data_IF_968441259935
#
_entry.id   IF_968441259935
#
_cell.length_a   1.000
_cell.length_b   1.000
_cell.length_c   1.000
_cell.angle_alpha   90.00
_cell.angle_beta   90.00
_cell.angle_gamma   90.00
#
_symmetry.space_group_name_H-M   'P 1'
#
loop_
_entity.id
_entity.type
_entity.pdbx_description
1 polymer ?
#
# COMPACT_ATOMS: atom_id res chain seq x y z
N UNK A 1 7.48 -19.88 17.42
CA UNK A 1 8.15 -18.38 17.29
C UNK A 1 7.94 -17.81 16.87
N UNK A 2 8.06 -16.48 16.14
CA UNK A 2 7.26 -15.69 15.36
C UNK A 2 8.94 -14.57 14.94
N UNK A 3 8.60 -13.82 13.43
CA UNK A 3 9.35 -13.14 13.34
C UNK A 3 8.67 -11.98 12.12
N UNK A 4 9.50 -11.60 11.86
CA UNK A 4 8.64 -10.14 11.32
C UNK A 4 9.72 -10.19 9.57
N UNK A 5 8.65 -9.89 8.94
CA UNK A 5 9.56 -10.12 7.65
C UNK A 5 8.62 -8.85 6.81
N UNK A 6 9.15 -8.45 5.51
CA UNK A 6 8.66 -7.44 4.64
C UNK A 6 8.25 -8.00 3.20
N UNK A 7 6.92 -7.67 2.77
CA UNK A 7 6.62 -8.41 1.46
C UNK A 7 6.15 -7.40 0.55
N UNK A 8 6.53 -7.11 -0.57
CA UNK A 8 6.19 -6.25 -1.20
C UNK A 8 5.15 -6.89 -2.57
N UNK A 9 4.28 -5.70 -2.89
CA UNK A 9 3.17 -6.05 -4.26
C UNK A 9 3.64 -5.20 -5.10
N UNK A 10 2.88 -4.87 -6.23
CA UNK A 10 2.87 -4.11 -7.42
C UNK A 10 1.85 -3.83 -7.96
N UNK A 11 1.18 -2.90 -8.02
CA UNK A 11 0.46 -2.24 -9.20
C UNK A 11 0.80 -0.99 -10.20
N UNK A 12 0.53 -1.55 -11.90
CA UNK A 12 0.95 -0.61 -12.74
C UNK A 12 -0.35 0.45 -13.00
N UNK A 13 0.36 1.66 -12.65
CA UNK A 13 -0.83 2.50 -13.05
C UNK A 13 -0.32 3.56 -14.77
N UNK A 14 -1.48 2.47 -15.34
CA UNK A 14 -1.26 2.82 -16.93
C UNK A 14 -2.73 3.44 -17.54
N UNK A 15 -3.08 3.84 -17.15
CA UNK A 15 -3.96 5.03 -17.60
C UNK A 15 -4.73 6.05 -16.82
N UNK A 16 -4.49 7.44 -16.90
CA UNK A 16 -5.16 8.10 -15.90
C UNK A 16 -6.40 8.48 -15.50
N UNK A 17 -7.03 9.33 -14.56
CA UNK A 17 -8.00 8.74 -13.99
C UNK A 17 -8.84 7.63 -14.21
N UNK A 18 -8.15 6.76 -13.56
CA UNK A 18 -8.60 5.70 -13.62
C UNK A 18 -8.48 4.90 -12.09
N UNK A 19 -9.25 3.90 -11.80
CA UNK A 19 -9.39 3.06 -10.62
C UNK A 19 -8.14 1.64 -11.08
N UNK A 20 -7.46 1.19 -10.74
CA UNK A 20 -6.59 -0.02 -10.53
C UNK A 20 -6.61 -0.76 -9.55
N UNK A 21 -7.52 -1.54 -9.91
CA UNK A 21 -7.38 -2.75 -8.46
C UNK A 21 -6.93 -3.72 -8.52
N UNK A 22 -6.27 -4.38 -7.23
CA UNK A 22 -5.75 -5.41 -7.15
C UNK A 22 -5.75 -6.52 -6.14
N UNK A 23 -6.33 -7.67 -5.76
CA UNK A 23 -6.15 -8.14 -4.99
C UNK A 23 -5.23 -9.27 -4.73
N UNK A 24 -4.14 -9.40 -3.63
CA UNK A 24 -3.42 -9.81 -3.16
C UNK A 24 -3.23 -10.71 -2.12
N UNK A 25 -2.84 -12.46 -2.47
CA UNK A 25 -3.48 -12.90 -1.26
C UNK A 25 -1.78 -13.50 -0.58
N UNK A 26 -1.79 -13.15 0.85
CA UNK A 26 -1.02 -13.44 1.92
C UNK A 26 -0.30 -14.96 1.95
N UNK A 27 0.64 -14.98 2.92
CA UNK A 27 0.91 -16.26 2.54
C UNK A 27 -0.04 -17.15 4.15
N UNK A 28 0.27 -18.32 3.89
CA UNK A 28 -0.70 -18.55 5.40
C UNK A 28 -0.14 -18.64 6.73
N UNK A 29 1.16 -18.35 6.26
CA UNK A 29 2.23 -18.68 8.03
C UNK A 29 1.85 -16.73 8.61
N UNK A 30 1.20 -16.09 7.75
CA UNK A 30 1.46 -14.41 8.38
C UNK A 30 0.68 -14.69 9.32
N UNK A 31 0.60 -14.63 10.66
CA UNK A 31 -0.28 -14.22 11.97
C UNK A 31 -0.66 -12.65 12.16
N UNK A 32 0.04 -11.83 11.87
CA UNK A 32 -0.72 -10.26 11.95
C UNK A 32 0.04 -9.35 10.49
N UNK A 33 -0.67 -8.20 10.50
CA UNK A 33 -0.26 -7.08 9.84
C UNK A 33 0.24 -6.04 9.94
N UNK A 34 1.45 -5.70 10.15
CA UNK A 34 1.84 -4.30 11.48
C UNK A 34 2.12 -3.14 10.88
N UNK A 35 2.43 -3.07 9.19
CA UNK A 35 2.88 -2.13 8.95
C UNK A 35 2.20 -1.86 6.98
N UNK A 36 2.58 -0.94 6.83
CA UNK A 36 1.83 -0.31 5.62
C UNK A 36 3.07 0.63 4.95
N UNK A 37 3.69 0.33 4.04
CA UNK A 37 4.48 1.69 3.00
C UNK A 37 3.84 1.60 1.31
N UNK A 38 3.82 2.66 0.99
CA UNK A 38 3.60 2.94 -0.34
C UNK A 38 4.86 4.20 -0.93
N UNK A 39 4.94 3.28 -1.85
CA UNK A 39 6.34 3.75 -2.71
C UNK A 39 6.43 3.53 -4.13
N UNK A 40 6.93 4.30 -5.12
CA UNK A 40 6.70 4.22 -6.52
C UNK A 40 8.10 4.80 -7.16
N UNK A 41 7.99 4.74 -8.57
CA UNK A 41 9.58 4.83 -9.18
C UNK A 41 8.93 6.60 -9.89
N UNK A 42 7.74 7.26 -9.27
CA UNK A 42 7.81 8.32 -9.66
C UNK A 42 6.87 8.85 -8.30
N UNK A 43 7.48 8.98 -7.68
CA UNK A 43 7.26 9.47 -6.21
C UNK A 43 6.39 10.88 -6.42
N UNK A 44 6.57 11.40 -7.66
CA UNK A 44 5.98 13.03 -7.71
C UNK A 44 4.52 12.60 -8.19
N UNK A 45 4.16 11.95 -9.27
CA UNK A 45 2.83 11.14 -9.56
C UNK A 45 2.02 10.87 -8.29
N UNK A 46 2.60 10.04 -7.48
CA UNK A 46 1.87 9.08 -6.81
C UNK A 46 1.45 10.39 -5.59
N UNK A 47 2.85 10.88 -5.51
CA UNK A 47 2.60 12.15 -4.10
C UNK A 47 0.82 13.19 -4.49
N UNK A 48 1.03 13.32 -5.46
CA UNK A 48 0.31 14.41 -6.24
C UNK A 48 -1.23 13.86 -6.82
N UNK A 49 -0.86 12.69 -7.36
CA UNK A 49 -2.21 11.89 -7.89
C UNK A 49 -3.07 10.86 -7.30
N UNK A 50 -2.39 10.48 -6.51
CA UNK A 50 -2.54 8.60 -5.61
C UNK A 50 -3.76 9.04 -4.70
N UNK A 51 -4.77 8.33 -4.74
CA UNK A 51 -5.97 7.92 -3.77
C UNK A 51 -6.01 6.32 -3.46
N UNK A 52 -6.25 5.45 -2.48
CA UNK A 52 -6.25 4.16 -2.11
C UNK A 52 -7.15 4.33 -1.39
N UNK A 53 -8.41 3.01 -1.77
CA UNK A 53 -8.88 2.62 -0.63
C UNK A 53 -8.07 0.78 -0.17
N UNK A 54 -8.30 0.41 0.97
CA UNK A 54 -7.50 -0.60 1.53
C UNK A 54 -8.34 -1.17 2.56
N UNK A 55 -8.39 -2.52 1.97
CA UNK A 55 -9.46 -3.78 2.93
C UNK A 55 -8.49 -5.00 3.20
N UNK A 56 -8.37 -5.19 3.92
CA UNK A 56 -7.60 -6.81 4.60
C UNK A 56 -8.80 -7.34 5.43
N UNK A 57 -8.98 -8.68 4.84
CA UNK A 57 -10.21 -9.75 5.23
C UNK A 57 -11.24 -8.89 5.19
N UNK A 58 -11.65 -8.21 4.05
CA UNK A 58 -12.95 -7.56 3.81
C UNK A 58 -13.23 -6.28 4.76
N UNK A 59 -12.35 -5.83 5.48
CA UNK A 59 -12.93 -4.98 6.55
C UNK A 59 -11.68 -4.29 5.84
N UNK A 60 -12.59 -2.84 5.71
CA UNK A 60 -12.08 -1.49 4.98
C UNK A 60 -10.89 -0.53 6.25
N UNK A 61 -9.63 -0.82 5.57
CA UNK A 61 -8.49 -0.41 6.82
C UNK A 61 -8.88 1.94 6.22
N UNK A 62 -8.48 1.69 5.14
CA UNK A 62 -8.85 2.84 4.36
C UNK A 62 -9.84 3.23 3.53
N UNK A 63 -10.34 4.51 3.66
CA UNK A 63 -12.09 4.85 2.98
C UNK A 63 -11.41 5.57 2.03
N UNK A 64 -12.03 4.85 0.71
CA UNK A 64 -12.15 5.03 -0.66
C UNK A 64 -11.51 6.99 -0.33
N UNK A 65 -10.55 6.96 -1.39
CA UNK A 65 -9.99 8.69 -1.45
C UNK A 65 -9.30 9.15 -0.93
N UNK A 66 -8.88 7.72 0.36
CA UNK A 66 -7.58 8.32 1.29
C UNK A 66 -6.60 8.47 0.33
N UNK A 67 -5.63 9.90 0.56
CA UNK A 67 -4.42 10.20 -0.01
C UNK A 67 -3.61 9.13 0.49
N UNK A 68 -2.85 8.83 -1.09
CA UNK A 68 -1.65 8.01 -0.42
C UNK A 68 -0.35 8.59 -0.32
N UNK A 69 -0.33 9.70 -0.32
CA UNK A 69 0.58 10.62 0.44
C UNK A 69 0.76 10.44 1.68
N UNK A 70 -0.40 10.38 2.56
CA UNK A 70 -0.32 10.01 3.99
C UNK A 70 0.63 8.28 4.00
N UNK A 71 0.48 7.58 3.62
CA UNK A 71 1.57 6.46 3.45
C UNK A 71 2.55 6.76 3.05
N UNK A 72 3.44 7.46 2.29
CA UNK A 72 4.65 7.88 1.99
C UNK A 72 5.77 8.49 3.05
N UNK A 73 6.78 7.80 2.99
CA UNK A 73 8.04 8.12 3.64
C UNK A 73 9.44 8.63 3.18
N UNK A 74 9.57 9.44 3.21
CA UNK A 74 10.78 10.50 3.33
C UNK A 74 12.38 9.84 3.51
N UNK A 75 13.51 9.58 2.76
CA UNK A 75 14.53 8.86 2.80
C UNK A 75 15.30 9.80 4.39
N UNK A 76 14.72 10.18 5.06
CA UNK A 76 15.53 10.97 6.52
C UNK A 76 15.20 10.69 7.37
N UNK A 77 13.84 9.56 7.13
CA UNK A 77 13.48 8.53 8.34
C UNK A 77 13.62 6.94 8.42
N UNK A 78 13.70 6.68 9.88
CA UNK A 78 15.03 5.40 10.00
C UNK A 78 13.85 4.48 9.25
N UNK A 79 14.35 3.51 8.70
CA UNK A 79 13.79 2.96 7.92
C UNK A 79 12.77 1.52 8.57
N UNK A 80 12.67 1.05 10.15
CA UNK A 80 11.36 0.53 10.88
C UNK A 80 10.81 1.67 10.96
N UNK A 81 10.63 2.50 11.17
CA UNK A 81 9.59 4.62 11.64
C UNK A 81 9.07 4.52 10.02
N UNK A 82 9.23 4.04 8.45
CA UNK A 82 8.60 4.21 7.49
C UNK A 82 7.21 3.51 7.18
N UNK A 83 7.32 2.80 8.12
CA UNK A 83 5.81 2.21 7.76
C UNK A 83 4.53 2.92 8.65
N UNK A 84 3.42 2.79 8.11
CA UNK A 84 2.02 3.62 8.77
C UNK A 84 2.16 2.09 9.49
N UNK A 85 1.82 2.32 10.85
CA UNK A 85 1.16 1.29 12.25
C UNK A 85 -0.18 1.29 11.89
N UNK A 86 -0.21 0.01 11.35
CA UNK A 86 -1.56 -0.88 11.97
C UNK A 86 -1.95 -1.32 12.90
N UNK A 87 -1.22 -1.16 13.66
CA UNK A 87 -1.39 -1.97 15.55
C UNK A 87 -1.72 -3.60 15.07
N UNK A 88 -0.92 -4.39 14.66
CA UNK A 88 -1.13 -5.82 14.43
C UNK A 88 -2.30 -6.57 13.81
N UNK A 89 -2.92 -5.81 12.30
CA UNK A 89 -4.11 -6.01 11.82
C UNK A 89 -4.23 -8.03 11.54
N UNK A 90 -5.03 -8.62 12.23
CA UNK A 90 -5.20 -10.09 11.99
C UNK A 90 -5.50 -10.00 10.38
N UNK A 91 -4.71 -11.30 9.73
CA UNK A 91 -5.13 -11.51 8.27
C UNK A 91 -6.26 -12.17 7.96
N UNK A 92 -6.81 -12.57 8.68
CA UNK A 92 -8.50 -13.30 8.64
C UNK A 92 -8.21 -14.13 6.93
N UNK A 93 -9.00 -14.32 5.94
CA UNK A 93 -9.06 -14.42 5.22
C UNK A 93 -7.77 -14.57 4.10
N UNK A 94 -6.86 -14.02 4.39
CA UNK A 94 -5.39 -14.16 4.13
C UNK A 94 -5.51 -12.83 2.68
N UNK A 95 -6.76 -12.08 2.06
CA UNK A 95 -6.08 -11.12 1.19
C UNK A 95 -6.30 -9.58 1.54
N UNK A 96 -5.43 -9.38 0.76
CA UNK A 96 -5.73 -7.45 0.97
C UNK A 96 -5.76 -6.99 -0.33
N UNK A 97 -7.34 -6.07 -0.44
CA UNK A 97 -7.62 -5.69 -1.82
C UNK A 97 -6.74 -4.47 -1.61
N UNK A 98 -6.54 -3.81 -2.89
CA UNK A 98 -6.45 -2.22 -3.08
C UNK A 98 -6.89 -1.47 -4.16
N UNK A 99 -7.57 -0.93 -4.35
CA UNK A 99 -8.51 0.18 -5.15
C UNK A 99 -7.76 0.95 -5.64
N UNK A 100 -6.41 0.95 -6.36
CA UNK A 100 -5.52 2.74 -6.59
C UNK A 100 -6.26 3.34 -7.78
N UNK A 101 -6.36 4.85 -6.92
CA UNK A 101 -7.09 6.01 -8.38
C UNK A 101 -6.04 7.10 -7.89
N UNK A 102 -5.95 6.94 -9.43
CA UNK A 102 -5.47 7.89 -10.57
C UNK A 102 -5.57 9.42 -10.54
N UNK A 103 -5.72 10.44 -9.81
CA UNK A 103 -7.04 11.89 -9.88
C UNK A 103 -5.84 12.62 -10.58
N UNK A 104 -6.31 12.94 -12.08
CA UNK A 104 -5.65 14.50 -12.49
C UNK A 104 -5.43 15.38 -11.53
N UNK A 105 -4.56 16.12 -11.93
CA UNK A 105 -3.35 17.02 -11.20
C UNK A 105 -2.93 18.07 -12.02
N UNK A 106 -3.19 19.07 -11.87
CA UNK A 106 -2.71 20.37 -13.20
C UNK A 106 -1.08 20.50 -12.69
N UNK A 107 -0.81 20.23 -11.84
CA UNK A 107 0.72 20.40 -11.50
C UNK A 107 1.73 19.14 -12.07
N UNK A 108 1.33 17.85 -12.65
CA UNK A 108 2.01 17.37 -13.02
C UNK A 108 1.50 15.98 -13.97
N UNK A 109 1.88 16.24 -15.47
CA UNK A 109 1.10 15.77 -16.48
C UNK A 109 1.48 14.15 -16.11
N UNK A 110 0.26 13.60 -16.22
CA UNK A 110 0.31 11.87 -16.74
C UNK A 110 1.08 11.27 -16.98
N UNK A 111 1.90 10.19 -16.55
CA UNK A 111 2.61 9.48 -17.24
C UNK A 111 2.55 8.32 -16.40
N UNK A 112 2.67 6.68 -17.04
CA UNK A 112 2.71 5.37 -16.71
C UNK A 112 3.66 5.66 -15.56
N UNK A 113 3.28 5.11 -14.12
CA UNK A 113 4.15 4.79 -13.40
C UNK A 113 3.50 3.48 -12.25
N UNK A 114 4.51 3.03 -11.74
CA UNK A 114 4.42 1.89 -10.71
C UNK A 114 4.08 2.20 -9.57
N UNK A 115 3.01 1.47 -8.62
CA UNK A 115 2.97 1.71 -7.26
C UNK A 115 2.98 0.48 -6.43
N UNK A 116 4.31 0.58 -5.36
CA UNK A 116 4.65 -0.78 -4.67
C UNK A 116 4.15 -0.59 -3.47
N UNK A 117 3.46 -1.60 -3.10
CA UNK A 117 2.76 -1.37 -1.49
C UNK A 117 3.60 -2.55 -0.24
N UNK A 118 4.76 -2.08 0.27
CA UNK A 118 4.93 -2.95 1.50
C UNK A 118 4.05 -3.22 2.63
N UNK A 119 4.75 -4.18 3.25
CA UNK A 119 3.44 -4.80 4.51
C UNK A 119 5.21 -5.33 5.28
N UNK A 120 4.80 -5.10 6.39
CA UNK A 120 5.38 -5.69 7.68
C UNK A 120 4.80 -6.45 7.90
N UNK A 121 4.86 -7.39 8.14
CA UNK A 121 4.21 -8.75 8.88
C UNK A 121 4.62 -9.84 9.47
N UNK A 122 4.18 -9.98 10.67
CA UNK A 122 4.40 -10.69 11.64
C UNK A 122 4.26 -12.59 10.69
N UNK A 123 5.22 -13.55 10.83
CA UNK A 123 5.14 -14.56 10.22
C UNK A 123 5.03 -16.09 11.65
N UNK A 124 4.51 -16.86 11.70
CA UNK A 124 4.97 -17.87 12.24
C UNK A 124 6.04 -18.55 12.00
N UNK A 125 7.29 -19.34 12.49
CA UNK A 125 8.25 -19.38 12.36
C UNK A 125 8.14 -21.06 12.62
#
# INVERSE_FOLDING_TARGET
MSKRIKKRYDIEVNAANAIHSKTFELDKTVTAIHGMLFASDRDDLMYYRGSAKVEINSDEIFPEGYEVKLLMSGLNVSPNDRYYNLGGVLPGNFKVKIEYKDTPDTRLQFASYRVSIYLDVEIKS
#
